data_IF_522312057070
#
_entry.id   IF_522312057070
#
_cell.length_a   1.000
_cell.length_b   1.000
_cell.length_c   1.000
_cell.angle_alpha   90.00
_cell.angle_beta   90.00
_cell.angle_gamma   90.00
#
_symmetry.space_group_name_H-M   'P 1'
#
loop_
_entity.id
_entity.type
_entity.pdbx_description
1 polymer ?
#
# COMPACT_ATOMS: atom_id res chain seq x y z
N UNK A 1 -10.53 11.67 27.52
CA UNK A 1 -8.80 10.96 27.30
C UNK A 1 -8.20 11.94 26.16
N UNK A 2 -7.23 12.57 25.93
CA UNK A 2 -6.73 13.69 25.11
C UNK A 2 -5.81 12.50 24.62
N UNK A 3 -6.35 12.23 23.21
CA UNK A 3 -5.54 10.99 22.27
C UNK A 3 -4.13 11.72 21.74
N UNK A 4 -3.20 11.47 22.11
CA UNK A 4 -1.80 12.09 22.02
C UNK A 4 -1.90 11.18 20.43
N UNK A 5 -2.02 11.56 19.22
CA UNK A 5 -1.58 11.49 17.82
C UNK A 5 -1.23 12.32 16.81
N UNK A 6 -0.39 11.76 16.12
CA UNK A 6 0.50 13.31 15.42
C UNK A 6 -0.29 14.36 15.01
N UNK A 7 0.09 15.28 15.73
CA UNK A 7 0.03 16.79 14.87
C UNK A 7 1.07 16.35 13.23
N UNK A 8 0.28 16.64 12.33
CA UNK A 8 0.84 16.71 11.09
C UNK A 8 2.70 17.74 11.51
N UNK A 9 3.16 17.74 11.83
CA UNK A 9 4.21 19.12 11.88
C UNK A 9 4.42 19.35 10.72
N UNK A 10 4.89 20.87 10.32
CA UNK A 10 5.29 21.61 9.74
C UNK A 10 6.50 21.18 9.25
N UNK A 11 7.73 20.66 10.08
CA UNK A 11 8.71 20.49 9.63
C UNK A 11 9.36 18.54 9.40
N UNK A 12 8.17 17.72 9.32
CA UNK A 12 7.91 16.76 8.61
C UNK A 12 7.58 16.57 7.36
N UNK A 13 6.50 17.07 7.29
CA UNK A 13 5.89 17.75 5.96
C UNK A 13 7.49 18.43 4.91
N UNK A 14 7.96 19.54 5.46
CA UNK A 14 9.33 20.42 4.69
C UNK A 14 10.04 19.10 4.96
N UNK A 15 10.46 18.24 5.73
CA UNK A 15 11.85 17.17 5.10
C UNK A 15 10.84 16.27 3.91
N UNK A 16 9.52 15.87 3.87
CA UNK A 16 9.00 14.88 3.07
C UNK A 16 9.04 15.71 1.86
N UNK A 17 9.09 17.10 1.87
CA UNK A 17 9.27 17.89 0.54
C UNK A 17 10.52 17.64 -0.19
N UNK A 18 11.60 18.21 0.51
CA UNK A 18 12.84 18.38 0.32
C UNK A 18 13.52 17.00 -0.30
N UNK A 19 12.66 16.21 0.01
CA UNK A 19 13.07 14.24 -0.34
C UNK A 19 12.52 14.14 -1.63
N UNK A 20 11.68 14.77 -2.07
CA UNK A 20 10.82 14.98 -3.17
C UNK A 20 12.29 14.56 -4.83
N UNK A 21 11.72 13.16 -5.26
CA UNK A 21 12.47 13.02 -6.86
C UNK A 21 11.85 13.92 -7.63
N UNK A 22 12.95 15.40 -8.11
CA UNK A 22 12.55 16.50 -8.82
C UNK A 22 12.16 15.75 -10.62
N UNK A 23 13.26 14.71 -10.87
CA UNK A 23 12.26 14.00 -12.08
C UNK A 23 11.21 13.32 -12.22
N UNK A 24 10.19 12.96 -11.27
CA UNK A 24 9.26 12.24 -11.24
C UNK A 24 8.10 13.08 -11.70
N UNK A 25 7.29 12.77 -12.95
CA UNK A 25 6.31 13.39 -13.35
C UNK A 25 4.71 13.71 -12.63
N UNK A 26 4.27 14.90 -12.73
CA UNK A 26 2.95 15.43 -12.48
C UNK A 26 1.61 14.27 -12.20
N UNK A 27 0.96 14.41 -11.17
CA UNK A 27 -0.08 14.42 -10.98
C UNK A 27 -1.45 15.00 -12.05
N UNK A 28 -2.51 14.12 -11.60
CA UNK A 28 -3.52 15.00 -12.17
C UNK A 28 -3.75 16.26 -11.77
N UNK A 29 -3.43 16.97 -10.59
CA UNK A 29 -3.14 18.33 -10.09
C UNK A 29 -2.34 19.30 -10.70
N UNK A 30 -1.65 18.49 -11.96
CA UNK A 30 -0.59 19.51 -12.17
C UNK A 30 0.92 19.90 -11.48
N UNK A 31 0.55 19.27 -10.27
CA UNK A 31 1.91 20.03 -9.42
C UNK A 31 2.93 19.15 -9.38
N UNK A 32 3.90 19.94 -10.19
CA UNK A 32 5.51 19.00 -10.59
C UNK A 32 5.93 18.81 -9.14
N UNK A 33 6.50 17.75 -8.76
CA UNK A 33 7.56 17.97 -7.61
C UNK A 33 9.00 18.52 -7.44
N UNK A 34 9.21 19.21 -8.75
CA UNK A 34 10.35 20.31 -8.44
C UNK A 34 9.66 21.52 -7.87
N UNK A 35 8.15 22.17 -7.71
CA UNK A 35 7.81 23.14 -7.99
C UNK A 35 7.60 22.88 -5.80
N UNK A 36 6.93 22.02 -5.60
CA UNK A 36 6.89 21.48 -4.18
C UNK A 36 8.04 21.21 -3.61
N UNK A 37 9.40 21.11 -4.08
CA UNK A 37 10.45 21.22 -3.58
C UNK A 37 10.84 22.42 -3.43
N UNK A 38 10.82 23.13 -4.46
CA UNK A 38 12.34 24.31 -4.40
C UNK A 38 10.96 25.57 -3.58
N UNK A 39 9.48 25.26 -3.44
CA UNK A 39 8.82 25.62 -2.25
C UNK A 39 8.41 25.30 -0.73
N UNK A 40 9.10 24.47 -0.64
CA UNK A 40 8.65 23.45 0.72
C UNK A 40 8.98 24.90 1.65
N UNK A 41 9.28 25.45 1.65
CA UNK A 41 9.36 26.69 3.38
C UNK A 41 7.88 27.62 3.26
N UNK A 42 7.01 27.52 2.15
CA UNK A 42 5.98 28.24 1.82
C UNK A 42 5.11 27.06 1.87
N UNK A 43 5.08 26.04 1.18
CA UNK A 43 4.20 25.42 1.27
C UNK A 43 3.90 24.03 2.63
N UNK A 44 5.42 23.69 2.91
CA UNK A 44 5.15 23.32 4.35
C UNK A 44 3.97 23.37 5.31
N UNK A 45 3.76 24.44 5.58
CA UNK A 45 2.98 24.87 7.08
C UNK A 45 1.52 24.77 5.90
N UNK A 46 1.06 25.13 4.82
CA UNK A 46 0.07 24.65 4.43
C UNK A 46 -0.80 23.64 4.22
N UNK A 47 0.20 22.69 3.72
CA UNK A 47 0.17 21.08 3.41
C UNK A 47 -0.35 20.70 4.87
N UNK A 48 0.64 20.88 5.84
CA UNK A 48 0.36 20.23 7.26
C UNK A 48 -0.96 20.75 7.92
N UNK A 49 -1.46 22.04 7.97
CA UNK A 49 -2.86 22.37 8.21
C UNK A 49 -3.66 21.66 7.11
N UNK A 50 -3.76 21.33 5.95
CA UNK A 50 -4.42 20.72 5.09
C UNK A 50 -4.19 18.95 5.47
N UNK A 51 -3.31 18.23 5.79
CA UNK A 51 -3.20 17.00 6.14
C UNK A 51 -3.89 17.13 7.36
N UNK A 52 -3.72 17.76 8.41
CA UNK A 52 -4.33 17.45 9.64
C UNK A 52 -5.70 17.49 9.78
N UNK A 53 -6.45 18.50 8.91
CA UNK A 53 -7.41 18.84 8.77
C UNK A 53 -8.17 17.73 8.13
N UNK A 54 -7.59 17.13 6.78
CA UNK A 54 -8.24 16.11 5.90
C UNK A 54 -8.48 14.92 6.89
N UNK A 55 -6.70 14.80 7.95
CA UNK A 55 -7.23 13.55 8.72
C UNK A 55 -8.33 13.40 9.59
N UNK A 56 -8.65 14.64 10.46
CA UNK A 56 -9.30 14.57 11.53
C UNK A 56 -10.96 14.55 11.13
N UNK A 57 -11.25 14.95 9.57
CA UNK A 57 -12.13 15.29 9.65
C UNK A 57 -12.62 13.84 8.56
N UNK A 58 -11.67 12.99 8.11
CA UNK A 58 -11.54 11.97 7.47
C UNK A 58 -11.98 12.25 5.64
N UNK A 59 -11.96 13.79 5.23
CA UNK A 59 -11.99 14.35 4.12
C UNK A 59 -10.87 14.12 3.62
N UNK A 60 -11.00 13.60 2.05
CA UNK A 60 -9.69 13.25 1.23
C UNK A 60 -10.36 13.92 0.10
N UNK A 61 -9.31 15.64 -0.75
CA UNK A 61 -9.57 15.81 -1.85
C UNK A 61 -9.34 15.44 -2.80
N UNK A 62 -10.47 15.51 -3.69
CA UNK A 62 -10.38 14.88 -4.80
C UNK A 62 -9.30 14.34 -5.95
N UNK A 63 -8.60 15.34 -6.13
CA UNK A 63 -7.29 15.31 -6.86
C UNK A 63 -6.78 14.10 -6.52
N UNK A 64 -6.55 14.59 -5.04
CA UNK A 64 -5.74 12.87 -4.71
C UNK A 64 -6.05 11.29 -4.92
N UNK A 65 -7.67 11.08 -4.87
CA UNK A 65 -8.67 9.85 -5.04
C UNK A 65 -8.46 9.72 -6.92
N UNK A 66 -7.55 10.78 -7.83
CA UNK A 66 -7.51 10.68 -9.29
C UNK A 66 -6.24 10.34 -9.07
N UNK A 67 -6.23 9.49 -10.55
CA UNK A 67 -5.15 9.16 -11.29
C UNK A 67 -4.76 9.01 -12.71
N UNK A 68 -3.65 9.86 -13.45
CA UNK A 68 -3.14 9.40 -15.00
C UNK A 68 -2.51 8.32 -15.04
N UNK A 69 -3.38 7.82 -16.05
CA UNK A 69 -2.39 6.23 -16.16
C UNK A 69 -1.59 6.48 -17.51
N UNK A 70 -0.44 6.30 -17.18
CA UNK A 70 0.65 6.40 -18.56
C UNK A 70 0.86 4.85 -19.14
N UNK A 71 0.16 4.29 -20.15
CA UNK A 71 0.51 2.48 -20.45
C UNK A 71 2.68 2.79 -20.93
N UNK A 72 3.19 2.23 -20.69
CA UNK A 72 4.58 1.69 -20.55
C UNK A 72 4.92 0.50 -21.36
N UNK A 73 5.25 0.38 -22.34
CA UNK A 73 5.53 -1.03 -23.23
C UNK A 73 6.85 -1.64 -22.35
N UNK A 74 6.68 -3.18 -22.50
CA UNK A 74 6.75 -3.99 -21.63
C UNK A 74 7.80 -4.68 -22.57
N UNK A 75 7.28 -5.44 -23.81
CA UNK A 75 7.82 -6.60 -24.69
C UNK A 75 6.25 -7.12 -25.56
N UNK A 76 6.91 -7.23 -26.93
CA UNK A 76 6.01 -8.10 -27.52
C UNK A 76 5.21 -7.54 -28.54
N UNK A 77 3.91 -7.79 -29.45
CA UNK A 77 3.73 -6.54 -30.13
C UNK A 77 2.94 -5.45 -29.62
N UNK A 78 3.02 -4.25 -30.21
CA UNK A 78 2.98 -3.30 -29.96
C UNK A 78 1.59 -2.71 -29.87
N UNK A 79 0.80 -3.31 -30.91
CA UNK A 79 -0.73 -3.42 -30.89
C UNK A 79 -1.14 -3.96 -30.41
N UNK A 80 -1.02 -4.95 -28.74
CA UNK A 80 -0.96 -6.05 -28.22
C UNK A 80 -1.08 -5.21 -26.48
N UNK A 81 -2.32 -4.30 -25.66
CA UNK A 81 -2.60 -3.01 -24.89
C UNK A 81 -2.02 -4.37 -23.67
N UNK A 82 -2.32 -6.04 -23.85
CA UNK A 82 -1.56 -6.91 -22.53
C UNK A 82 -0.23 -6.43 -22.57
N UNK A 83 0.67 -5.99 -23.52
CA UNK A 83 2.26 -5.86 -24.16
C UNK A 83 2.60 -4.80 -23.08
N UNK A 84 1.69 -3.74 -22.24
CA UNK A 84 1.61 -2.54 -21.29
C UNK A 84 1.58 -2.92 -20.05
N UNK A 85 2.44 -1.61 -19.44
CA UNK A 85 2.48 -1.91 -18.03
C UNK A 85 1.79 -0.47 -17.77
N UNK A 86 0.45 -0.31 -16.82
CA UNK A 86 0.07 0.74 -16.78
C UNK A 86 0.67 1.40 -15.38
N UNK A 87 1.04 2.66 -15.92
CA UNK A 87 1.95 3.40 -14.78
C UNK A 87 0.68 4.71 -14.32
N UNK A 88 0.46 4.78 -12.78
CA UNK A 88 -0.56 5.49 -12.48
C UNK A 88 0.11 6.25 -11.47
N UNK A 89 -0.13 7.74 -12.59
CA UNK A 89 0.38 8.92 -11.82
C UNK A 89 -0.23 9.74 -10.97
N UNK A 90 -0.25 10.45 -9.43
CA UNK A 90 -1.46 10.86 -8.83
C UNK A 90 -0.21 11.74 -7.90
N UNK A 91 -1.41 12.67 -7.65
CA UNK A 91 -1.07 14.11 -7.00
C UNK A 91 -0.26 13.98 -5.69
N UNK A 92 1.33 14.68 -5.71
CA UNK A 92 2.51 14.30 -4.79
C UNK A 92 2.17 15.20 -3.49
N UNK A 93 1.37 15.84 -3.30
CA UNK A 93 0.48 15.90 -1.83
C UNK A 93 -0.40 14.67 -1.13
N UNK A 94 -1.04 14.40 -2.24
CA UNK A 94 -1.98 12.98 -1.65
C UNK A 94 -0.68 11.81 -1.64
N UNK A 95 0.25 11.82 -2.29
CA UNK A 95 1.26 10.55 -1.77
C UNK A 95 2.20 10.89 -0.63
N UNK A 96 2.10 12.22 -0.22
CA UNK A 96 3.20 12.10 1.21
C UNK A 96 2.03 11.96 1.75
N UNK A 97 0.49 12.50 2.17
CA UNK A 97 -0.60 12.02 3.25
C UNK A 97 -0.33 10.67 3.14
N UNK A 98 -0.84 10.21 2.38
CA UNK A 98 -0.27 8.14 2.29
C UNK A 98 1.05 7.68 2.94
N UNK A 99 1.83 8.32 2.86
CA UNK A 99 3.04 7.89 3.61
C UNK A 99 2.79 8.47 5.12
N UNK A 100 2.20 9.29 5.62
CA UNK A 100 1.90 9.89 7.03
C UNK A 100 1.01 8.74 7.68
N UNK A 101 -0.15 8.78 6.81
CA UNK A 101 -0.86 7.60 7.30
C UNK A 101 -0.80 6.28 7.38
N UNK A 102 0.02 5.80 6.65
CA UNK A 102 0.70 4.25 6.50
C UNK A 102 1.57 4.50 8.08
N UNK A 103 2.75 5.46 8.18
CA UNK A 103 3.46 5.42 9.10
C UNK A 103 2.71 5.24 10.18
N UNK A 104 1.33 6.01 10.70
CA UNK A 104 0.79 5.57 11.67
C UNK A 104 0.08 4.17 11.71
N UNK A 105 -0.21 3.24 10.77
CA UNK A 105 -0.79 2.05 10.75
C UNK A 105 0.20 1.05 10.98
N UNK A 106 1.46 1.24 10.10
CA UNK A 106 2.69 0.42 10.33
C UNK A 106 3.07 0.63 11.70
N UNK A 107 2.94 1.63 12.81
CA UNK A 107 3.29 1.65 14.24
C UNK A 107 2.13 0.88 15.52
N UNK A 108 1.28 1.36 14.58
CA UNK A 108 -0.28 0.58 15.11
C UNK A 108 -0.10 -1.20 15.47
N UNK A 109 0.48 -1.45 14.06
CA UNK A 109 0.48 -3.04 13.63
C UNK A 109 1.73 -3.79 14.44
N UNK A 110 2.34 -3.41 14.73
CA UNK A 110 3.99 -3.23 15.39
C UNK A 110 3.58 -3.50 16.69
N UNK A 111 3.00 -2.65 17.39
CA UNK A 111 2.63 -2.36 18.86
C UNK A 111 1.79 -2.88 19.47
N UNK A 112 0.73 -3.64 18.13
CA UNK A 112 -0.31 -4.66 18.16
C UNK A 112 0.38 -6.43 18.12
N UNK A 113 1.74 -6.35 17.91
CA UNK A 113 1.79 -7.80 17.11
C UNK A 113 0.95 -8.12 16.44
N UNK A 114 0.30 -7.55 15.81
CA UNK A 114 -0.82 -8.08 15.00
C UNK A 114 0.11 -8.90 13.76
N UNK A 115 1.26 -8.74 13.50
CA UNK A 115 1.73 -9.31 11.95
C UNK A 115 2.99 -11.09 12.72
N UNK A 116 2.10 -11.65 11.93
CA UNK A 116 3.24 -12.49 12.40
C UNK A 116 4.84 -12.36 12.04
N UNK A 117 6.05 -12.93 12.97
CA UNK A 117 7.24 -13.40 12.70
C UNK A 117 7.37 -13.70 11.52
N UNK A 118 6.97 -15.16 10.67
CA UNK A 118 7.06 -15.87 9.40
C UNK A 118 6.52 -14.57 8.85
N UNK A 119 5.90 -13.60 8.70
CA UNK A 119 5.70 -13.00 7.98
C UNK A 119 6.92 -11.52 7.21
N UNK A 120 7.50 -12.15 5.78
CA UNK A 120 8.70 -11.60 5.23
C UNK A 120 8.57 -10.33 4.00
N UNK A 121 7.59 -10.60 4.04
CA UNK A 121 7.18 -9.81 2.24
C UNK A 121 7.14 -8.46 3.52
N UNK A 122 7.56 -7.74 2.52
CA UNK A 122 7.26 -5.85 3.10
C UNK A 122 7.60 -5.75 4.53
N UNK A 123 8.49 -6.22 5.35
CA UNK A 123 8.09 -6.26 7.18
C UNK A 123 9.99 -5.68 6.84
N UNK A 124 9.92 -4.53 7.71
CA UNK A 124 11.24 -3.75 7.64
C UNK A 124 12.12 -4.96 8.54
N UNK A 125 13.27 -4.49 7.83
CA UNK A 125 14.10 -5.48 8.60
C UNK A 125 14.14 -6.88 8.06
N UNK A 126 13.27 -7.53 7.24
CA UNK A 126 13.05 -8.98 6.47
C UNK A 126 12.58 -8.43 4.87
N UNK A 127 13.75 -10.39 4.20
CA UNK A 127 14.06 -10.21 2.59
C UNK A 127 13.49 -11.62 2.46
N UNK A 128 13.58 -11.51 0.68
CA UNK A 128 13.40 -12.76 0.54
C UNK A 128 14.71 -13.79 0.90
N UNK A 129 15.71 -13.08 1.31
CA UNK A 129 16.87 -13.85 1.84
C UNK A 129 16.53 -14.64 3.11
N UNK A 130 16.02 -13.82 4.11
CA UNK A 130 15.24 -14.38 5.50
C UNK A 130 14.79 -15.34 5.37
N UNK A 131 13.71 -15.09 4.17
CA UNK A 131 12.35 -16.04 4.21
C UNK A 131 12.96 -17.09 3.76
N UNK A 132 14.20 -17.51 2.87
CA UNK A 132 14.98 -18.87 2.57
C UNK A 132 15.49 -19.39 3.31
N UNK A 133 16.05 -18.42 4.17
CA UNK A 133 16.67 -19.01 5.31
C UNK A 133 16.00 -19.63 6.49
N UNK A 134 14.71 -18.77 6.31
CA UNK A 134 14.05 -19.41 7.89
C UNK A 134 13.15 -20.37 7.17
N UNK A 135 12.89 -20.82 5.84
CA UNK A 135 12.21 -21.72 5.33
C UNK A 135 13.04 -23.33 5.19
N UNK A 136 14.25 -22.98 4.92
CA UNK A 136 15.71 -24.31 5.08
C UNK A 136 15.59 -24.29 6.09
N UNK A 137 15.96 -23.80 7.01
CA UNK A 137 16.25 -24.38 8.71
C UNK A 137 14.85 -24.90 9.32
N UNK A 138 13.76 -24.43 8.83
CA UNK A 138 12.84 -25.22 9.03
C UNK A 138 12.14 -26.54 8.47
N UNK A 139 12.88 -27.04 7.45
CA UNK A 139 13.09 -28.13 6.37
C UNK A 139 13.85 -29.01 6.74
N UNK A 140 15.10 -28.58 6.86
CA UNK A 140 16.07 -29.42 7.31
C UNK A 140 15.72 -29.90 9.00
N UNK A 141 15.35 -29.09 9.85
CA UNK A 141 15.11 -29.36 11.10
C UNK A 141 13.57 -30.22 11.32
N UNK A 142 13.18 -30.37 9.95
CA UNK A 142 12.07 -31.35 10.63
C UNK A 142 12.62 -32.95 9.68
N UNK A 143 14.36 -33.04 8.93
CA UNK A 143 14.41 -33.88 7.66
C UNK A 143 15.66 -34.50 9.39
N UNK A 144 15.77 -34.25 9.87
CA UNK A 144 16.76 -34.75 11.05
C UNK A 144 16.56 -35.00 12.35
N UNK A 145 14.93 -34.49 12.46
CA UNK A 145 14.26 -35.01 12.99
C UNK A 145 13.21 -36.90 12.35
N UNK A 146 13.86 -37.07 11.32
CA UNK A 146 13.33 -38.35 10.21
C UNK A 146 12.00 -37.96 10.34
N UNK A 147 11.06 -36.72 9.55
CA UNK A 147 10.21 -36.51 9.55
C UNK A 147 9.76 -35.97 7.66
N UNK A 148 8.88 -36.39 7.70
CA UNK A 148 8.74 -36.35 5.95
C UNK A 148 7.94 -34.74 5.87
N UNK A 149 8.48 -33.97 4.51
CA UNK A 149 8.14 -32.79 4.57
C UNK A 149 7.38 -32.22 2.93
N UNK A 150 5.74 -32.31 3.70
CA UNK A 150 5.63 -31.30 1.88
C UNK A 150 5.64 -29.99 2.12
N UNK A 151 5.71 -29.31 0.51
CA UNK A 151 5.66 -27.87 0.97
C UNK A 151 4.37 -27.34 -0.31
N UNK A 152 3.93 -26.68 -0.05
CA UNK A 152 3.01 -26.19 -0.77
C UNK A 152 2.80 -24.48 -0.47
N UNK A 153 2.85 -24.09 -2.48
CA UNK A 153 3.11 -22.69 -3.16
C UNK A 153 1.74 -22.55 -3.41
N UNK A 154 1.38 -21.27 -2.92
CA UNK A 154 0.14 -20.76 -3.12
C UNK A 154 0.78 -19.07 -3.46
N UNK A 155 -0.06 -18.74 -4.92
CA UNK A 155 -0.31 -17.80 -5.17
C UNK A 155 -1.65 -17.11 -5.75
N UNK A 156 -1.45 -16.09 -5.12
CA UNK A 156 -2.72 -14.71 -5.33
C UNK A 156 -3.27 -14.16 -6.46
N UNK A 157 -4.13 -15.09 -7.82
CA UNK A 157 -3.96 -13.99 -9.19
C UNK A 157 -4.56 -12.83 -8.95
N UNK A 158 -3.64 -11.69 -9.09
CA UNK A 158 -4.33 -10.01 -9.22
C UNK A 158 -4.68 -9.79 -7.68
N UNK A 159 -4.19 -10.32 -6.77
CA UNK A 159 -4.48 -9.79 -5.14
C UNK A 159 -4.68 -8.33 -4.81
N UNK A 160 -4.13 -7.63 -5.78
CA UNK A 160 -3.99 -5.77 -5.63
C UNK A 160 -5.29 -5.84 -6.07
N UNK A 161 -6.14 -6.19 -6.80
CA UNK A 161 -7.17 -5.85 -7.85
C UNK A 161 -8.14 -5.89 -6.77
N UNK A 162 -8.38 -7.34 -6.49
CA UNK A 162 -9.35 -8.24 -6.04
C UNK A 162 -9.77 -7.66 -5.02
N UNK A 163 -8.89 -7.01 -4.00
CA UNK A 163 -9.17 -6.72 -2.39
C UNK A 163 -10.50 -5.95 -2.61
N UNK A 164 -11.38 -6.29 -1.26
CA UNK A 164 -12.73 -6.09 -0.99
C UNK A 164 -12.39 -4.53 0.05
N UNK A 165 -12.92 -3.46 -0.33
CA UNK A 165 -12.23 -2.44 0.76
C UNK A 165 -12.87 -2.47 1.82
N UNK A 166 -14.72 -3.02 1.93
CA UNK A 166 -15.30 -3.12 3.24
C UNK A 166 -14.58 -4.19 3.92
N UNK A 167 -14.25 -5.14 3.60
CA UNK A 167 -13.54 -6.56 4.07
C UNK A 167 -12.28 -6.13 4.67
N UNK A 168 -11.70 -4.92 4.14
CA UNK A 168 -10.27 -4.15 4.45
C UNK A 168 -10.55 -3.23 5.81
N UNK A 169 -11.43 -2.35 5.51
CA UNK A 169 -11.66 -1.66 6.60
C UNK A 169 -12.54 -2.21 7.41
N UNK A 170 -13.33 -3.14 7.63
CA UNK A 170 -13.71 -4.15 8.89
C UNK A 170 -12.20 -4.32 9.61
N UNK A 171 -11.35 -5.18 8.85
CA UNK A 171 -9.98 -5.61 9.69
C UNK A 171 -9.57 -4.55 10.19
N UNK A 172 -9.52 -3.50 9.43
CA UNK A 172 -8.39 -2.55 10.26
C UNK A 172 -8.99 -2.40 11.36
N UNK A 173 -10.50 -1.71 11.52
CA UNK A 173 -11.70 -1.49 12.48
C UNK A 173 -11.38 -2.69 13.94
N UNK A 174 -11.20 -3.64 13.55
CA UNK A 174 -11.12 -5.00 14.28
C UNK A 174 -9.66 -5.23 14.57
N UNK A 175 -8.75 -4.94 14.16
CA UNK A 175 -7.23 -4.63 14.91
C UNK A 175 -7.18 -3.10 15.50
N UNK A 176 -8.19 -2.33 15.88
CA UNK A 176 -8.22 -1.33 16.71
C UNK A 176 -7.33 -0.07 16.39
N UNK A 177 -6.92 0.17 15.14
CA UNK A 177 -7.06 1.14 14.50
C UNK A 177 -8.02 2.35 14.93
N UNK A 178 -7.69 2.81 15.20
CA UNK A 178 -8.56 4.71 15.33
C UNK A 178 -9.64 4.92 14.45
N UNK A 179 -10.78 5.66 14.67
CA UNK A 179 -12.05 6.02 13.72
C UNK A 179 -11.53 6.88 12.87
N UNK A 180 -10.25 7.91 12.87
CA UNK A 180 -9.99 8.70 12.09
C UNK A 180 -9.33 8.06 10.94
N UNK A 181 -8.11 7.62 11.62
CA UNK A 181 -7.64 7.32 10.61
C UNK A 181 -8.59 6.31 9.40
N UNK A 182 -9.50 4.69 9.86
CA UNK A 182 -9.91 4.06 9.83
C UNK A 182 -11.14 4.63 8.35
N UNK A 183 -12.07 5.87 8.94
CA UNK A 183 -12.61 6.96 7.95
C UNK A 183 -11.32 7.62 6.96
N UNK A 184 -10.24 7.53 7.21
CA UNK A 184 -9.84 8.42 5.98
C UNK A 184 -9.55 7.17 4.96
N UNK A 185 -8.83 6.30 4.86
CA UNK A 185 -8.40 4.81 4.66
C UNK A 185 -9.90 4.73 3.41
N UNK A 186 -11.56 4.70 4.63
CA UNK A 186 -12.44 4.02 3.84
C UNK A 186 -12.39 5.08 2.91
N UNK A 187 -12.49 6.98 2.99
CA UNK A 187 -12.89 7.60 1.94
C UNK A 187 -11.69 7.93 1.01
N UNK A 188 -10.50 7.52 1.03
CA UNK A 188 -9.20 7.70 0.06
C UNK A 188 -9.87 6.70 -0.73
N UNK A 189 -10.46 5.08 -0.36
CA UNK A 189 -10.31 4.16 -1.21
C UNK A 189 -11.93 4.66 -1.67
N UNK A 190 -13.04 5.46 -1.65
CA UNK A 190 -14.18 5.19 -2.48
C UNK A 190 -14.12 6.45 -3.47
N UNK A 191 -15.19 6.14 -4.13
CA UNK A 191 -15.07 7.35 -5.39
C UNK A 191 -13.58 7.45 -6.33
N UNK A 192 -13.00 6.58 -6.12
CA UNK A 192 -11.61 6.65 -7.00
C UNK A 192 -11.88 6.81 -8.48
N UNK A 193 -10.82 7.53 -9.14
CA UNK A 193 -11.51 7.66 -10.82
C UNK A 193 -9.94 7.41 -11.61
N UNK A 194 -9.86 7.37 -12.58
CA UNK A 194 -8.60 7.17 -13.69
C UNK A 194 -9.01 7.82 -14.71
N UNK A 195 -8.06 8.16 -15.27
CA UNK A 195 -8.03 8.24 -17.09
C UNK A 195 -7.02 7.90 -17.87
N UNK A 196 -6.55 7.69 -19.42
CA UNK A 196 -5.35 7.16 -19.90
C UNK A 196 -5.20 8.66 -20.69
N UNK A 197 -3.82 8.50 -20.56
CA UNK A 197 -2.68 9.76 -20.78
C UNK A 197 -1.39 9.19 -21.74
N UNK A 198 -1.71 9.69 -22.95
CA UNK A 198 -0.57 9.18 -24.46
C UNK A 198 -0.43 10.55 -24.92
N UNK A 199 0.59 10.61 -25.03
CA UNK A 199 1.26 12.38 -25.51
C UNK A 199 0.81 13.49 -25.54
N UNK A 200 0.27 13.58 -24.47
CA UNK A 200 -0.65 14.82 -23.86
C UNK A 200 -2.07 14.61 -24.15
N UNK A 201 -2.83 13.52 -24.68
CA UNK A 201 -3.96 13.49 -25.07
C UNK A 201 -4.67 12.47 -23.56
N UNK A 202 -6.05 13.03 -23.76
CA UNK A 202 -6.27 12.46 -22.24
C UNK A 202 -7.86 12.05 -22.66
N UNK A 203 -8.16 10.73 -22.14
CA UNK A 203 -9.11 10.12 -22.36
C UNK A 203 -10.40 10.24 -20.95
N UNK A 204 -11.47 10.75 -20.98
CA UNK A 204 -12.92 10.47 -19.97
C UNK A 204 -12.19 9.41 -18.91
N UNK A 205 -12.62 10.69 -17.76
CA UNK A 205 -12.60 9.78 -16.17
C UNK A 205 -13.29 8.35 -16.47
N UNK A 206 -12.86 7.75 -15.70
CA UNK A 206 -13.45 5.89 -15.29
C UNK A 206 -13.26 5.97 -13.95
N UNK A 207 -14.37 5.22 -13.47
CA UNK A 207 -14.52 5.18 -11.72
C UNK A 207 -13.57 3.73 -11.24
N UNK A 208 -12.87 3.62 -10.08
CA UNK A 208 -12.19 2.62 -9.71
C UNK A 208 -13.04 1.93 -9.36
N UNK A 209 -13.20 0.37 -9.71
CA UNK A 209 -15.14 -0.15 -8.67
C UNK A 209 -14.17 -1.55 -7.77
N UNK A 210 -12.95 -1.48 -7.75
CA UNK A 210 -12.11 -2.71 -6.88
C UNK A 210 -10.61 -2.13 -7.03
N UNK A 211 -10.18 -3.16 -5.99
CA UNK A 211 -8.51 -2.87 -5.97
C UNK A 211 -8.07 -1.70 -5.53
N UNK A 212 -6.65 -1.67 -5.06
CA UNK A 212 -5.81 -0.37 -4.96
C UNK A 212 -5.00 0.46 -5.69
N UNK A 213 -4.48 1.72 -6.18
CA UNK A 213 -3.93 2.22 -7.27
C UNK A 213 -2.94 1.45 -7.73
N UNK A 214 -2.16 0.82 -8.88
CA UNK A 214 -1.25 0.42 -9.06
C UNK A 214 -0.05 1.29 -9.26
N UNK A 215 0.96 0.36 -9.11
CA UNK A 215 2.53 0.55 -8.92
C UNK A 215 3.33 1.71 -8.33
N UNK A 216 2.96 3.04 -8.03
CA UNK A 216 3.24 4.16 -8.13
C UNK A 216 3.02 4.80 -7.11
N UNK A 217 1.90 4.42 -6.08
CA UNK A 217 1.29 5.40 -4.71
C UNK A 217 1.82 4.81 -3.28
N UNK A 218 1.89 5.27 -2.66
CA UNK A 218 3.36 4.89 -0.91
C UNK A 218 2.18 3.77 -0.15
N UNK A 219 0.63 3.94 -0.42
CA UNK A 219 -0.22 3.15 0.33
C UNK A 219 -0.47 1.73 -0.26
N UNK A 220 0.23 2.08 -1.87
CA UNK A 220 -0.26 0.68 -2.87
C UNK A 220 1.15 0.17 -3.34
N UNK A 221 2.50 0.62 -2.95
CA UNK A 221 3.93 0.10 -3.06
C UNK A 221 3.83 -1.30 -2.12
N UNK A 222 2.85 -1.81 -2.25
CA UNK A 222 2.38 -3.55 -1.50
C UNK A 222 2.34 -2.91 -0.33
N UNK A 223 1.74 -2.05 0.59
CA UNK A 223 1.48 -1.71 2.25
C UNK A 223 0.21 -1.97 2.21
N UNK A 224 -0.80 -1.23 1.77
CA UNK A 224 -1.98 -1.82 1.98
C UNK A 224 -2.65 -2.86 2.47
N UNK A 225 -2.33 -3.91 0.84
CA UNK A 225 -1.75 -5.30 1.15
C UNK A 225 -1.54 -6.16 2.13
N UNK A 226 -0.04 -5.09 2.74
CA UNK A 226 0.67 -5.59 3.82
C UNK A 226 -0.16 -5.21 4.90
N UNK A 227 -0.87 -4.97 5.11
CA UNK A 227 -2.05 -4.35 6.25
C UNK A 227 -3.36 -5.49 6.47
N UNK A 228 -3.71 -5.65 4.53
CA UNK A 228 -4.40 -6.44 4.52
C UNK A 228 -4.07 -7.90 5.01
N UNK A 229 -2.92 -8.37 4.38
CA UNK A 229 -2.26 -9.76 4.50
C UNK A 229 -1.98 -9.99 5.76
N UNK A 230 -1.44 -8.91 6.66
CA UNK A 230 -1.46 -9.00 8.22
C UNK A 230 -2.40 -9.49 8.17
N UNK A 231 -3.77 -8.81 8.85
CA UNK A 231 -4.91 -8.71 9.28
C UNK A 231 -5.30 -10.25 8.58
N UNK A 232 -4.66 -10.96 7.48
CA UNK A 232 -5.32 -12.15 6.89
C UNK A 232 -5.17 -13.57 6.87
N UNK A 233 -3.52 -13.20 7.46
CA UNK A 233 -2.85 -14.46 8.07
C UNK A 233 -3.55 -15.15 9.35
N UNK A 234 -4.44 -15.84 8.75
CA UNK A 234 -4.62 -17.12 9.03
C UNK A 234 -4.23 -18.25 7.97
N UNK A 235 -2.96 -18.04 7.81
CA UNK A 235 -2.30 -19.10 6.72
C UNK A 235 -1.47 -19.50 7.06
N UNK A 236 -1.36 -20.39 8.51
CA UNK A 236 -0.24 -21.39 8.79
C UNK A 236 0.54 -21.95 7.50
N UNK A 237 1.66 -22.19 7.56
CA UNK A 237 2.61 -23.09 6.78
C UNK A 237 1.73 -24.29 8.43
N UNK A 238 0.90 -24.91 7.97
CA UNK A 238 0.81 -26.14 8.75
C UNK A 238 1.39 -27.84 8.31
N UNK A 239 2.66 -27.16 8.54
CA UNK A 239 3.06 -28.39 8.59
C UNK A 239 2.18 -29.75 9.58
N UNK A 240 1.56 -30.59 9.24
CA UNK A 240 0.33 -31.40 9.84
C UNK A 240 1.08 -32.42 10.05
N UNK A 241 1.77 -33.08 11.08
CA UNK A 241 2.51 -34.30 10.63
C UNK A 241 1.19 -35.46 11.26
N UNK A 242 -0.21 -34.78 11.61
CA UNK A 242 -1.10 -35.89 11.12
C UNK A 242 -2.51 -36.32 10.68
N UNK A 243 -1.83 -36.59 8.73
CA UNK A 243 -2.29 -37.06 7.89
C UNK A 243 -2.10 -38.22 7.50
N UNK A 244 -1.65 -39.04 8.53
CA UNK A 244 -1.47 -40.55 8.35
C UNK A 244 -3.07 -40.95 8.82
N UNK A 245 -4.23 -40.98 7.69
CA UNK A 245 -5.28 -42.17 8.15
C UNK A 245 -6.59 -41.83 8.10
N UNK A 246 -7.10 -41.26 6.68
CA UNK A 246 -8.26 -40.80 6.10
C UNK A 246 -8.16 -41.32 4.55
N UNK A 247 -8.58 -42.55 4.20
CA UNK A 247 -8.79 -42.80 2.80
C UNK A 247 -10.24 -42.27 2.71
N UNK A 248 -10.35 -41.62 1.37
CA UNK A 248 -11.89 -41.13 0.33
C UNK A 248 -12.58 -40.89 0.89
#
# INVERSE_FOLDING_TARGET
MQEDFPLVEEDQVREQLSKLDTHKSMGPDGMHPRVLRELAEVTAGLLSILFERSWRTGEVPEDWRKANVTPVFKKGKKEDPGNYRPISLTSSPGKMMERLVLAIISKHLEEKKAIRSSQHGLTKEKSCLTNLIAFYDGMTGCIDEGRAVDVVYLDFSKAFDIVSHSILIGKLRKGGLDECTARWIENWLKDRAQRVVISGTESSWRPVTSGVIGRQNCLNDNKLLWVSQALTQRYMVTMNPELEGQEL
#
